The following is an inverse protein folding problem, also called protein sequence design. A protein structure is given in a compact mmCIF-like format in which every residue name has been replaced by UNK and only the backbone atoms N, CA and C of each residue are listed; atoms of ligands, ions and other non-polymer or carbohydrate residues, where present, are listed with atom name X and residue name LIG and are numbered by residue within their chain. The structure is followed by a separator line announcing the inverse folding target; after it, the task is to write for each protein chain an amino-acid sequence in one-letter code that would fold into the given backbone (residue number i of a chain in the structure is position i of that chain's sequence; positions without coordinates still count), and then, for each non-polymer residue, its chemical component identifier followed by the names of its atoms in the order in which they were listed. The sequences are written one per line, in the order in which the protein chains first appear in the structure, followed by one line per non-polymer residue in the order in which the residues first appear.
data_IF_439078398206
#
_entry.id   IF_439078398206
#
_cell.length_a   1.000
_cell.length_b   1.000
_cell.length_c   1.000
_cell.angle_alpha   90.00
_cell.angle_beta   90.00
_cell.angle_gamma   90.00
#
_symmetry.space_group_name_H-M   'P 1'
#
loop_
_entity.id
_entity.type
_entity.pdbx_description
1 polymer ?
#
# COMPACT_ATOMS: atom_id res chain seq x y z
N UNK A 1 18.78 -26.25 -4.35
CA UNK A 1 17.64 -25.36 -3.40
C UNK A 1 16.79 -24.86 -4.94
N UNK A 2 15.33 -24.95 -4.66
CA UNK A 2 15.23 -24.00 -6.27
C UNK A 2 14.65 -22.63 -5.97
N UNK A 3 15.52 -21.86 -5.91
CA UNK A 3 15.34 -20.53 -5.18
C UNK A 3 14.16 -19.48 -6.42
N UNK A 4 13.62 -20.42 -7.58
CA UNK A 4 12.60 -19.65 -8.24
C UNK A 4 11.36 -19.80 -7.84
N UNK A 5 11.44 -20.92 -6.59
CA UNK A 5 9.95 -21.43 -6.15
C UNK A 5 9.48 -21.04 -4.99
N UNK A 6 11.32 -20.83 -4.38
CA UNK A 6 11.13 -19.57 -3.09
C UNK A 6 10.49 -18.29 -3.24
N UNK A 7 11.51 -17.68 -4.55
CA UNK A 7 10.88 -15.84 -5.14
C UNK A 7 9.38 -15.99 -5.08
N UNK A 8 9.04 -16.94 -5.90
CA UNK A 8 7.41 -17.17 -6.25
C UNK A 8 6.52 -16.99 -4.23
N UNK A 9 7.39 -18.11 -3.81
CA UNK A 9 6.42 -18.46 -2.71
C UNK A 9 6.27 -16.70 -1.60
N UNK A 10 7.27 -16.10 -1.24
CA UNK A 10 7.30 -15.55 -0.92
C UNK A 10 7.02 -14.05 -1.49
N UNK A 11 6.75 -14.02 -2.89
CA UNK A 11 5.80 -12.97 -3.69
C UNK A 11 4.53 -12.83 -3.56
N UNK A 12 3.53 -13.83 -2.81
CA UNK A 12 2.71 -14.18 -2.34
C UNK A 12 2.63 -14.10 -1.09
N UNK A 13 3.47 -14.51 -0.30
CA UNK A 13 3.71 -13.66 1.26
C UNK A 13 3.56 -12.50 1.06
N UNK A 14 4.26 -11.50 0.61
CA UNK A 14 4.47 -10.38 0.53
C UNK A 14 3.17 -9.74 -0.26
N UNK A 15 2.40 -9.95 -0.77
CA UNK A 15 1.51 -9.70 -1.31
C UNK A 15 0.20 -9.91 -0.48
N UNK A 16 -0.02 -10.64 0.61
CA UNK A 16 -0.42 -11.11 1.54
C UNK A 16 -0.78 -9.59 2.51
N UNK A 17 0.58 -9.70 2.71
CA UNK A 17 0.86 -8.75 3.63
C UNK A 17 0.58 -7.00 3.66
N UNK A 18 1.04 -6.92 2.20
CA UNK A 18 0.74 -5.70 1.43
C UNK A 18 -1.12 -5.37 2.07
N UNK A 19 -1.57 -6.00 1.59
CA UNK A 19 -3.12 -6.00 1.45
C UNK A 19 -3.77 -5.78 2.62
N UNK A 20 -2.89 -6.63 4.02
CA UNK A 20 -3.37 -6.69 5.57
C UNK A 20 -2.76 -5.38 6.12
N UNK A 21 -1.71 -4.76 5.32
CA UNK A 21 -0.87 -3.44 5.94
C UNK A 21 -2.14 -2.22 5.23
N UNK A 22 -2.59 -2.46 4.54
CA UNK A 22 -3.80 -1.61 3.97
C UNK A 22 -4.71 -1.13 3.99
N UNK A 23 -5.52 -2.76 4.25
CA UNK A 23 -6.28 -2.32 5.52
C UNK A 23 -6.24 -1.84 6.71
N UNK A 24 -4.92 -1.98 7.54
CA UNK A 24 -4.48 -1.82 8.88
C UNK A 24 -4.43 -0.12 9.17
N UNK A 25 -3.71 0.24 8.03
CA UNK A 25 -3.53 1.92 8.06
C UNK A 25 -5.24 2.45 7.44
N UNK A 26 -6.28 1.91 6.60
CA UNK A 26 -7.34 2.80 6.52
C UNK A 26 -8.04 3.17 7.09
N UNK A 27 -8.21 2.39 8.62
CA UNK A 27 -8.50 3.19 9.82
C UNK A 27 -7.54 4.56 10.67
N UNK A 28 -6.66 5.00 10.18
CA UNK A 28 -5.69 6.30 10.14
C UNK A 28 -6.18 7.04 9.60
N UNK A 29 -6.64 6.95 8.35
CA UNK A 29 -7.83 8.00 7.54
C UNK A 29 -8.83 8.62 8.05
N UNK A 30 -10.03 7.61 8.41
CA UNK A 30 -10.43 7.85 9.37
C UNK A 30 -10.57 8.66 10.83
N UNK A 31 -9.34 8.54 11.19
CA UNK A 31 -8.78 9.77 12.23
C UNK A 31 -8.41 10.67 11.96
N UNK A 32 -7.66 10.93 10.63
CA UNK A 32 -7.13 11.81 10.59
C UNK A 32 -8.46 12.85 9.91
N UNK A 33 -9.01 12.08 9.20
CA UNK A 33 -10.91 13.30 8.61
C UNK A 33 -11.08 13.06 10.21
N UNK A 34 -11.45 12.84 10.93
CA UNK A 34 -12.18 13.30 12.80
C UNK A 34 -11.36 14.29 13.22
N UNK A 35 -10.12 14.40 13.33
CA UNK A 35 -9.01 15.39 13.07
C UNK A 35 -9.47 16.83 12.77
N UNK A 36 -9.70 16.72 11.35
CA UNK A 36 -10.16 17.83 10.37
C UNK A 36 -11.49 18.42 11.07
N UNK A 37 -12.25 17.61 11.56
CA UNK A 37 -13.85 17.78 11.57
C UNK A 37 -13.90 18.15 13.03
N UNK A 38 -13.19 18.12 13.92
CA UNK A 38 -13.09 18.33 15.64
C UNK A 38 -12.45 20.28 15.41
N UNK A 39 -11.45 20.57 14.33
CA UNK A 39 -10.90 21.72 14.29
C UNK A 39 -11.39 22.74 13.45
N UNK A 40 -11.73 24.40 13.89
CA UNK A 40 -12.35 25.10 13.12
C UNK A 40 -11.56 26.29 12.64
N UNK A 41 -10.04 26.11 12.87
CA UNK A 41 -8.87 26.79 12.29
C UNK A 41 -8.30 26.29 11.10
N UNK A 42 -9.03 26.89 10.11
CA UNK A 42 -8.39 27.19 8.62
C UNK A 42 -7.03 26.33 8.36
N UNK A 43 -5.86 27.09 9.50
CA UNK A 43 -4.61 26.46 9.18
C UNK A 43 -4.42 25.64 9.55
N UNK A 44 -4.88 24.81 10.16
CA UNK A 44 -4.71 23.24 10.78
C UNK A 44 -5.85 22.38 9.90
N UNK A 45 -6.63 22.90 9.73
CA UNK A 45 -7.17 22.33 8.17
C UNK A 45 -6.52 22.21 7.24
N UNK A 46 -5.98 23.32 6.81
CA UNK A 46 -4.96 23.52 5.50
C UNK A 46 -4.47 22.53 5.73
N UNK A 47 -2.93 22.33 7.11
CA UNK A 47 -2.07 21.27 7.35
C UNK A 47 -2.74 19.96 7.33
N UNK A 48 -3.69 19.52 7.63
CA UNK A 48 -4.20 18.22 7.52
C UNK A 48 -4.94 17.41 6.42
N UNK A 49 -5.20 18.87 5.57
CA UNK A 49 -5.38 18.13 4.23
C UNK A 49 -3.57 17.65 3.81
N UNK A 50 -2.83 18.21 3.86
CA UNK A 50 -1.73 17.25 3.46
C UNK A 50 -1.42 16.04 3.55
N UNK A 51 -1.64 15.75 5.17
CA UNK A 51 -1.66 15.03 5.76
C UNK A 51 -2.59 14.19 5.26
N UNK A 52 -3.92 13.88 4.42
CA UNK A 52 -4.76 13.46 4.01
C UNK A 52 -4.23 12.92 3.07
N UNK A 53 -3.47 13.85 2.18
CA UNK A 53 -2.93 13.81 0.27
C UNK A 53 -1.33 12.75 0.91
N UNK A 54 -0.61 13.00 1.70
CA UNK A 54 0.12 11.93 1.85
C UNK A 54 -0.42 10.27 2.52
N UNK A 55 -1.19 10.65 3.07
CA UNK A 55 -2.11 8.91 3.73
C UNK A 55 -2.36 8.43 2.11
N UNK A 56 -3.11 9.24 1.15
CA UNK A 56 -3.53 8.91 0.04
C UNK A 56 -2.34 8.27 -0.86
N UNK A 57 -0.77 9.06 -1.43
CA UNK A 57 0.04 8.67 -1.83
C UNK A 57 0.37 7.05 -1.37
N UNK A 58 0.47 6.71 0.28
CA UNK A 58 0.80 5.73 0.44
C UNK A 58 0.04 4.49 0.11
N UNK A 59 -1.11 4.97 0.25
CA UNK A 59 -2.19 3.61 -0.46
C UNK A 59 -1.78 3.22 -1.85
N UNK A 60 -1.76 4.33 -2.52
CA UNK A 60 -1.50 4.82 -4.16
C UNK A 60 -0.23 3.90 -4.32
N UNK A 61 1.43 3.86 -3.13
CA UNK A 61 2.14 3.34 -3.52
C UNK A 61 2.32 1.67 -3.38
N UNK A 62 1.32 1.33 -2.21
CA UNK A 62 0.85 -0.16 -1.86
C UNK A 62 0.27 -0.48 -3.03
N UNK A 63 -0.60 -0.16 -3.60
CA UNK A 63 -1.10 -0.78 -5.01
C UNK A 63 0.12 -1.18 -5.90
N UNK A 64 0.27 -0.31 -5.87
CA UNK A 64 1.77 0.03 -7.61
C UNK A 64 2.68 -1.12 -7.08
N UNK A 65 2.92 -1.90 -6.12
CA UNK A 65 3.71 -2.60 -5.08
C UNK A 65 3.31 -3.94 -5.38
N UNK A 66 1.64 -4.42 -5.00
CA UNK A 66 1.30 -5.20 -5.31
C UNK A 66 1.29 -5.80 -6.52
N UNK A 67 1.01 -4.69 -7.75
CA UNK A 67 1.16 -5.34 -9.22
C UNK A 67 2.11 -5.35 -9.81
N UNK A 68 3.68 -4.65 -9.46
CA UNK A 68 4.55 -4.96 -9.52
C UNK A 68 4.88 -6.30 -9.16
N UNK A 69 4.49 -6.64 -8.30
CA UNK A 69 5.30 -7.96 -7.37
C UNK A 69 4.11 -9.08 -8.90
N UNK A 70 2.50 -9.14 -8.65
CA UNK A 70 2.03 -9.63 -9.24
C UNK A 70 2.10 -10.28 -10.78
N UNK A 71 2.80 -8.67 -11.78
CA UNK A 71 3.62 -8.71 -12.55
C UNK A 71 4.57 -9.72 -12.70
N UNK A 72 5.41 -9.24 -11.88
CA UNK A 72 6.85 -10.46 -11.87
C UNK A 72 6.47 -11.89 -11.60
N UNK A 73 5.43 -12.27 -10.43
CA UNK A 73 4.87 -13.45 -10.43
C UNK A 73 4.72 -13.98 -12.36
N UNK A 74 3.57 -13.35 -12.81
CA UNK A 74 3.19 -13.79 -14.07
C UNK A 74 4.05 -14.22 -15.40
N UNK A 75 5.48 -12.92 -15.13
CA UNK A 75 6.25 -13.33 -16.09
C UNK A 75 7.10 -14.48 -15.61
N UNK A 76 7.57 -14.54 -14.62
CA UNK A 76 8.65 -16.13 -13.80
C UNK A 76 7.15 -17.16 -13.91
N UNK A 77 5.69 -17.24 -14.03
CA UNK A 77 5.43 -18.57 -14.42
C UNK A 77 5.46 -18.85 -16.09
N UNK A 78 5.44 -17.41 -16.89
CA UNK A 78 5.35 -18.05 -18.35
C UNK A 78 7.00 -18.00 -18.85
N UNK A 79 7.93 -18.21 -17.98
CA UNK A 79 9.23 -17.88 -18.49
C UNK A 79 9.79 -16.35 -19.04
N UNK A 80 9.15 -15.35 -19.03
CA UNK A 80 9.58 -14.43 -19.76
C UNK A 80 10.38 -13.65 -18.58
N UNK A 81 10.93 -14.55 -17.43
CA UNK A 81 11.95 -13.59 -16.78
C UNK A 81 13.08 -14.86 -16.21
N UNK A 82 14.49 -14.76 -16.44
CA UNK A 82 15.00 -15.54 -16.53
C UNK A 82 16.05 -15.13 -15.32
#
# INVERSE_FOLDING_TARGET
MDTRKEALKLSEEVIKELLTFGTNIDELYRKFRELRLLEDDLSFQSALLKVEHAFFMLVQSINILKEQINLLKVASEKGEVY
#
